data_IF_912027026500
#
_entry.id   IF_912027026500
#
_cell.length_a   1.000
_cell.length_b   1.000
_cell.length_c   1.000
_cell.angle_alpha   90.00
_cell.angle_beta   90.00
_cell.angle_gamma   90.00
#
_symmetry.space_group_name_H-M   'P 1'
#
loop_
_entity.id
_entity.type
_entity.pdbx_description
1 polymer ?
#
# COMPACT_ATOMS: atom_id res chain seq x y z
N UNK A 1 66.99 -13.62 -23.52
CA UNK A 1 65.82 -14.40 -22.72
C UNK A 1 65.13 -13.36 -21.34
N UNK A 2 64.93 -11.99 -20.88
CA UNK A 2 64.31 -11.52 -19.77
C UNK A 2 63.39 -10.72 -19.93
N UNK A 3 63.31 -10.20 -21.15
CA UNK A 3 61.86 -8.84 -21.04
C UNK A 3 60.06 -9.83 -21.75
N UNK A 4 60.72 -11.21 -22.32
CA UNK A 4 59.51 -11.56 -22.93
C UNK A 4 58.67 -12.30 -21.56
N UNK A 5 59.24 -12.91 -20.60
CA UNK A 5 58.46 -13.32 -19.62
C UNK A 5 58.34 -12.41 -18.52
N UNK A 6 58.92 -11.49 -18.29
CA UNK A 6 58.54 -10.38 -17.64
C UNK A 6 56.72 -9.82 -17.99
N UNK A 7 57.08 -9.58 -19.62
CA UNK A 7 55.60 -9.13 -19.50
C UNK A 7 54.27 -10.39 -19.97
N UNK A 8 54.62 -11.24 -20.01
CA UNK A 8 53.59 -12.55 -19.74
C UNK A 8 52.95 -12.19 -18.41
N UNK A 9 53.99 -12.38 -17.35
CA UNK A 9 53.73 -12.22 -15.69
C UNK A 9 52.88 -11.18 -15.45
N UNK A 10 53.36 -10.04 -16.26
CA UNK A 10 52.48 -8.86 -16.02
C UNK A 10 51.01 -8.89 -16.47
N UNK A 11 50.86 -9.45 -17.52
CA UNK A 11 49.34 -9.50 -18.44
C UNK A 11 48.65 -10.46 -17.51
N UNK A 12 49.23 -11.66 -16.86
CA UNK A 12 48.69 -12.40 -16.17
C UNK A 12 48.22 -11.64 -14.64
N UNK A 13 48.95 -11.07 -14.32
CA UNK A 13 48.49 -10.50 -13.06
C UNK A 13 47.62 -9.15 -13.41
N UNK A 14 47.67 -8.53 -13.99
CA UNK A 14 46.60 -7.44 -14.53
C UNK A 14 44.74 -8.21 -15.35
N UNK A 15 45.04 -9.38 -15.62
CA UNK A 15 44.02 -10.05 -15.89
C UNK A 15 42.89 -10.67 -14.61
N UNK A 16 43.81 -10.94 -13.64
CA UNK A 16 43.22 -11.32 -11.93
C UNK A 16 43.00 -9.85 -11.34
N UNK A 17 43.63 -9.02 -11.60
CA UNK A 17 42.85 -7.42 -10.88
C UNK A 17 41.57 -7.18 -11.60
N UNK A 18 42.17 -7.24 -12.94
CA UNK A 18 40.97 -6.96 -13.49
C UNK A 18 39.39 -8.02 -13.57
N UNK A 19 39.52 -8.54 -13.35
CA UNK A 19 38.73 -9.57 -13.14
C UNK A 19 37.90 -9.86 -11.49
N UNK A 20 38.49 -9.01 -10.45
CA UNK A 20 38.36 -9.44 -9.00
C UNK A 20 37.56 -8.07 -8.85
N UNK A 21 36.77 -7.39 -9.86
CA UNK A 21 35.21 -6.67 -9.76
C UNK A 21 34.64 -6.84 -10.35
N UNK A 22 34.59 -8.42 -10.56
CA UNK A 22 33.27 -9.12 -10.77
C UNK A 22 32.95 -10.19 -9.83
N UNK A 23 32.29 -10.86 -9.29
CA UNK A 23 31.99 -11.81 -7.83
C UNK A 23 31.88 -11.17 -6.56
N UNK A 24 31.47 -9.54 -6.22
CA UNK A 24 30.77 -10.09 -5.00
C UNK A 24 29.79 -10.68 -5.45
N UNK A 25 29.04 -11.89 -5.28
CA UNK A 25 28.23 -12.79 -4.87
C UNK A 25 27.56 -12.43 -3.82
N UNK A 26 26.77 -11.34 -3.81
CA UNK A 26 26.16 -10.67 -2.36
C UNK A 26 25.12 -12.49 -1.95
N UNK A 27 25.68 -12.77 -0.53
CA UNK A 27 25.25 -13.95 -0.53
C UNK A 27 23.54 -13.29 -0.08
N UNK A 28 22.91 -13.46 -0.29
CA UNK A 28 21.26 -12.66 -0.89
C UNK A 28 20.79 -13.61 0.86
N UNK A 29 20.27 -13.26 1.26
CA UNK A 29 19.81 -13.64 3.09
C UNK A 29 18.19 -13.62 2.64
N UNK A 30 17.73 -14.87 2.01
CA UNK A 30 16.00 -14.52 1.92
C UNK A 30 15.57 -14.49 3.12
N UNK A 31 14.08 -13.85 3.13
CA UNK A 31 14.09 -13.59 4.61
C UNK A 31 12.10 -13.66 4.27
N UNK A 32 11.48 -14.29 4.92
CA UNK A 32 9.47 -14.10 4.82
C UNK A 32 9.54 -12.95 6.24
N UNK A 33 8.96 -12.26 5.28
CA UNK A 33 8.40 -10.87 6.12
C UNK A 33 6.65 -10.88 5.84
N UNK A 34 6.35 -10.64 6.96
CA UNK A 34 4.61 -10.92 6.98
C UNK A 34 4.44 -9.69 8.27
N UNK A 35 3.38 -8.82 7.12
CA UNK A 35 2.99 -7.61 7.39
C UNK A 35 1.24 -8.28 7.97
N UNK A 36 1.03 -7.98 9.48
CA UNK A 36 -0.35 -7.96 9.81
C UNK A 36 -1.11 -6.96 10.57
N UNK A 37 -1.82 -6.33 9.97
CA UNK A 37 -3.19 -5.25 10.25
C UNK A 37 -4.37 -5.45 10.43
N UNK A 38 -4.76 -4.75 11.37
CA UNK A 38 -6.64 -4.25 10.86
C UNK A 38 -7.07 -2.65 10.21
N UNK A 39 -5.95 -2.15 9.74
CA UNK A 39 -6.40 -0.80 9.82
C UNK A 39 -5.44 -0.08 10.55
N UNK A 40 -6.03 -0.11 12.02
CA UNK A 40 -5.72 0.63 13.32
C UNK A 40 -4.02 0.50 13.77
N UNK A 41 -3.79 -0.92 13.60
CA UNK A 41 -2.46 -1.70 14.12
C UNK A 41 -1.91 -2.28 13.23
N UNK A 42 -0.81 -2.23 13.02
CA UNK A 42 0.45 -2.52 12.22
C UNK A 42 1.97 -3.73 13.35
N UNK A 43 1.52 -4.78 12.85
CA UNK A 43 2.81 -5.49 13.22
C UNK A 43 3.78 -6.37 12.37
N UNK A 44 5.12 -5.75 11.57
CA UNK A 44 5.70 -6.74 10.55
C UNK A 44 6.52 -7.87 11.94
N UNK A 45 6.37 -9.00 11.20
CA UNK A 45 7.48 -10.14 11.55
C UNK A 45 7.98 -10.36 10.67
N UNK A 46 9.28 -10.54 10.86
CA UNK A 46 10.10 -11.69 10.32
C UNK A 46 11.04 -13.05 10.12
N UNK A 47 10.81 -14.15 9.93
CA UNK A 47 10.83 -15.22 9.72
C UNK A 47 12.47 -15.68 8.48
N UNK A 48 13.21 -15.88 9.28
CA UNK A 48 14.70 -16.46 8.61
C UNK A 48 14.99 -17.94 8.30
N UNK A 49 15.37 -18.37 6.63
CA UNK A 49 15.51 -20.06 6.98
C UNK A 49 17.21 -19.94 7.32
N UNK A 50 18.04 -19.05 7.32
CA UNK A 50 19.47 -19.12 8.15
C UNK A 50 19.55 -19.09 9.53
N UNK A 51 18.94 -20.46 10.54
CA UNK A 51 18.83 -20.80 11.33
C UNK A 51 19.88 -19.92 12.67
N UNK A 52 20.86 -18.87 11.89
CA UNK A 52 22.02 -18.33 13.21
C UNK A 52 21.81 -16.80 12.49
N UNK A 53 21.14 -16.71 11.34
CA UNK A 53 21.20 -14.86 11.52
C UNK A 53 19.89 -14.27 11.91
N UNK A 54 19.75 -13.66 12.87
CA UNK A 54 18.92 -13.12 12.83
C UNK A 54 18.21 -11.44 12.39
N UNK A 55 17.21 -11.68 11.93
CA UNK A 55 16.68 -10.35 11.46
C UNK A 55 17.13 -8.94 12.22
N UNK A 56 18.20 -7.94 11.70
CA UNK A 56 18.26 -6.65 12.57
C UNK A 56 16.75 -6.25 12.83
N UNK A 57 17.07 -5.89 14.22
CA UNK A 57 15.62 -5.28 14.78
C UNK A 57 15.22 -3.67 14.17
N UNK A 58 16.56 -3.10 14.16
CA UNK A 58 16.41 -1.71 13.00
C UNK A 58 15.62 -1.98 11.88
N UNK A 59 15.50 -3.00 10.86
CA UNK A 59 14.84 -3.18 9.85
C UNK A 59 13.48 -3.22 10.13
N UNK A 60 12.89 -4.13 11.13
CA UNK A 60 11.87 -4.19 11.92
C UNK A 60 10.91 -2.54 11.96
N UNK A 61 11.40 -2.30 12.71
CA UNK A 61 11.13 -0.73 13.29
C UNK A 61 11.07 -0.05 12.19
N UNK A 62 12.03 0.39 10.91
CA UNK A 62 11.84 0.84 9.57
C UNK A 62 10.57 0.36 8.78
N UNK A 63 10.38 -1.00 8.99
CA UNK A 63 9.45 -1.47 8.06
C UNK A 63 7.84 -1.50 8.90
N UNK A 64 8.46 -1.34 10.44
CA UNK A 64 6.57 -1.34 10.87
C UNK A 64 6.77 0.27 10.57
N UNK A 65 6.91 1.16 11.07
CA UNK A 65 6.91 2.97 10.41
C UNK A 65 6.55 3.18 9.05
N UNK A 66 7.14 2.59 7.94
CA UNK A 66 5.83 2.50 6.58
C UNK A 66 5.21 2.10 6.60
N UNK A 67 5.39 0.51 6.76
CA UNK A 67 3.61 0.10 6.87
C UNK A 67 2.55 0.99 7.56
N UNK A 68 2.99 1.30 8.67
CA UNK A 68 1.56 2.33 9.67
C UNK A 68 1.39 3.25 8.24
N UNK A 69 2.56 4.01 7.84
CA UNK A 69 2.13 5.19 7.16
C UNK A 69 1.58 4.92 5.43
N UNK A 70 2.05 3.57 5.18
CA UNK A 70 1.36 2.55 3.69
C UNK A 70 -0.22 2.19 3.99
N UNK A 71 -0.09 1.76 5.05
CA UNK A 71 -1.57 1.12 6.03
C UNK A 71 -2.71 2.66 5.96
N UNK A 72 -2.47 3.80 6.03
CA UNK A 72 -2.68 5.09 6.84
C UNK A 72 -3.20 5.90 5.24
N UNK A 73 -2.18 5.67 4.09
CA UNK A 73 -2.12 6.19 2.87
C UNK A 73 -3.38 5.52 1.72
N UNK A 74 -4.04 6.61 1.65
CA UNK A 74 -5.20 6.33 0.63
C UNK A 74 -4.56 5.69 -0.67
N UNK A 75 -3.26 6.18 -0.91
CA UNK A 75 -2.69 5.83 -2.74
C UNK A 75 -1.81 4.42 -2.48
N UNK A 76 -1.37 4.24 -1.07
CA UNK A 76 -0.54 2.48 -1.15
C UNK A 76 -1.49 1.80 -2.00
N UNK A 77 -1.08 0.78 -2.48
CA UNK A 77 -1.72 -0.24 -2.99
C UNK A 77 -1.13 -1.68 -2.06
N UNK A 78 -1.34 -3.08 -2.18
CA UNK A 78 -0.83 -3.58 -1.69
C UNK A 78 0.76 -4.27 -2.34
N UNK A 79 0.78 -3.32 -3.82
CA UNK A 79 2.08 -4.09 -4.95
C UNK A 79 2.98 -2.77 -4.30
N UNK A 80 2.08 -1.57 -3.60
CA UNK A 80 3.51 -0.47 -2.85
C UNK A 80 4.04 -0.89 -1.88
N UNK A 81 3.29 -1.18 -0.81
CA UNK A 81 3.28 -1.83 0.50
C UNK A 81 4.41 -3.08 0.56
N UNK A 82 4.44 -4.24 -0.71
CA UNK A 82 5.36 -5.42 -0.91
C UNK A 82 6.44 -4.81 -1.19
N UNK A 83 6.70 -3.76 -2.02
CA UNK A 83 7.94 -3.02 -2.84
C UNK A 83 8.39 -2.16 -1.55
N UNK A 84 7.96 -1.43 -0.79
CA UNK A 84 8.48 -0.46 0.47
C UNK A 84 8.96 -1.64 1.31
N UNK A 85 8.68 -3.17 1.36
CA UNK A 85 9.11 -4.00 2.47
C UNK A 85 10.04 -4.63 2.05
N UNK A 86 10.19 -4.65 0.27
CA UNK A 86 11.71 -5.34 -0.31
C UNK A 86 12.47 -4.07 -0.41
N UNK A 87 12.31 -3.10 -0.91
CA UNK A 87 13.49 -2.19 -0.63
C UNK A 87 13.94 -1.49 0.36
N UNK A 88 13.28 -1.80 1.88
CA UNK A 88 13.86 -1.59 2.84
C UNK A 88 14.67 -2.99 3.10
N UNK A 89 14.42 -4.57 3.18
CA UNK A 89 15.12 -5.35 3.09
C UNK A 89 16.04 -5.15 2.97
N UNK A 90 16.29 -4.91 1.78
CA UNK A 90 17.94 -4.52 0.54
C UNK A 90 18.59 -3.67 0.88
N UNK A 91 18.07 -3.09 1.31
CA UNK A 91 18.63 -2.10 2.45
C UNK A 91 20.06 -2.44 3.59
N UNK A 92 19.27 -3.62 4.07
CA UNK A 92 19.86 -4.86 5.00
C UNK A 92 20.67 -5.76 4.32
N UNK A 93 20.76 -5.98 3.43
CA UNK A 93 21.16 -6.80 2.38
C UNK A 93 20.04 -8.36 2.68
N UNK A 94 18.98 -8.05 2.22
CA UNK A 94 18.36 -9.14 2.43
C UNK A 94 17.22 -9.12 1.41
N UNK A 95 16.41 -10.37 0.54
CA UNK A 95 15.79 -10.42 -0.63
C UNK A 95 14.16 -10.84 0.33
N UNK A 96 13.24 -9.87 0.65
CA UNK A 96 12.31 -10.03 1.05
C UNK A 96 11.13 -11.06 0.31
N UNK A 97 10.10 -11.96 0.75
CA UNK A 97 9.22 -12.42 0.36
C UNK A 97 7.99 -12.32 1.30
N UNK A 98 7.04 -11.13 0.74
CA UNK A 98 6.71 -10.14 1.52
C UNK A 98 4.78 -10.81 1.33
N UNK A 99 4.44 -11.10 2.52
CA UNK A 99 2.87 -11.16 2.79
C UNK A 99 2.43 -10.47 3.70
N UNK A 100 1.06 -10.13 3.15
CA UNK A 100 0.17 -8.91 4.00
C UNK A 100 -0.72 -9.80 4.42
N UNK A 101 -1.40 -10.08 6.27
CA UNK A 101 -2.55 -10.35 6.39
C UNK A 101 -2.96 -9.33 7.30
N UNK A 102 -4.77 -9.83 6.75
CA UNK A 102 -5.68 -8.89 7.65
C UNK A 102 -6.56 -9.61 7.81
N UNK A 103 -7.76 -8.74 8.61
CA UNK A 103 -9.23 -9.53 9.07
C UNK A 103 -9.97 -9.98 7.90
N UNK A 104 -9.55 -9.29 6.85
CA UNK A 104 -10.09 -9.51 5.22
C UNK A 104 -9.27 -10.37 4.44
N UNK A 105 -8.36 -11.37 4.99
CA UNK A 105 -7.78 -12.19 4.09
C UNK A 105 -6.08 -12.00 4.26
N UNK A 106 -5.77 -12.37 3.06
CA UNK A 106 -4.21 -12.28 2.66
C UNK A 106 -4.39 -11.48 1.44
N UNK A 107 -3.30 -10.65 1.49
CA UNK A 107 -2.79 -9.74 0.54
C UNK A 107 -4.30 -8.49 0.16
N UNK A 108 -4.75 -8.48 1.11
CA UNK A 108 -6.21 -7.63 1.55
C UNK A 108 -5.49 -6.38 2.72
N UNK A 109 -5.63 -4.97 1.89
CA UNK A 109 -4.67 -3.81 2.67
C UNK A 109 -6.58 -3.09 3.09
N UNK A 110 -6.60 -3.10 4.28
CA UNK A 110 -7.45 -2.43 5.22
C UNK A 110 -7.04 -1.26 5.31
N UNK A 111 -7.50 0.12 5.63
CA UNK A 111 -7.62 1.83 6.12
C UNK A 111 -8.78 2.13 6.39
N UNK A 112 -8.33 2.44 7.70
CA UNK A 112 -8.78 3.29 8.75
C UNK A 112 -9.63 4.62 8.18
N UNK A 113 -10.37 5.00 8.69
CA UNK A 113 -10.90 6.10 8.23
C UNK A 113 -12.18 6.84 8.88
N UNK A 114 -12.53 8.38 9.69
CA UNK A 114 -13.39 8.99 10.17
C UNK A 114 -14.42 9.54 9.40
N UNK A 115 -15.67 9.44 9.62
CA UNK A 115 -16.83 9.71 8.76
C UNK A 115 -16.75 11.09 9.05
N UNK A 116 -16.76 12.40 7.70
CA UNK A 116 -17.12 13.59 8.08
C UNK A 116 -18.32 14.04 7.31
N UNK A 117 -19.19 14.66 7.88
CA UNK A 117 -20.42 15.18 7.56
C UNK A 117 -22.03 14.29 7.15
N UNK A 118 -22.72 14.89 6.59
CA UNK A 118 -24.06 14.03 6.90
C UNK A 118 -24.72 13.58 5.10
N UNK A 119 -24.05 13.24 4.64
CA UNK A 119 -24.20 12.77 2.92
C UNK A 119 -24.82 11.68 2.62
N UNK A 120 -23.99 10.90 3.98
CA UNK A 120 -24.64 9.62 4.03
C UNK A 120 -25.25 9.06 5.25
N UNK A 121 -26.22 9.66 5.74
CA UNK A 121 -27.30 9.94 6.82
C UNK A 121 -28.16 9.19 5.70
N UNK A 122 -28.88 7.81 6.60
CA UNK A 122 -28.68 7.23 8.09
C UNK A 122 -28.13 6.37 7.83
N UNK A 123 -27.13 6.11 6.68
CA UNK A 123 -25.91 4.68 6.84
C UNK A 123 -24.92 4.88 7.64
N UNK A 124 -24.30 6.28 7.31
CA UNK A 124 -23.45 6.51 8.05
C UNK A 124 -23.17 8.10 8.93
N UNK A 125 -22.94 8.08 10.13
CA UNK A 125 -22.47 9.35 10.45
C UNK A 125 -22.00 10.01 10.57
N UNK A 126 -21.80 11.28 11.10
CA UNK A 126 -20.69 11.99 11.40
C UNK A 126 -19.92 11.40 12.59
N UNK A 127 -18.47 11.69 12.45
CA UNK A 127 -17.91 11.35 13.51
C UNK A 127 -17.47 9.59 13.37
N UNK A 128 -18.46 8.99 12.58
CA UNK A 128 -18.26 7.58 13.04
C UNK A 128 -17.35 6.82 11.87
N UNK A 129 -16.37 5.83 12.72
CA UNK A 129 -15.17 5.35 12.39
C UNK A 129 -15.55 3.98 11.10
N UNK A 130 -14.76 3.97 10.23
CA UNK A 130 -15.01 3.24 9.39
C UNK A 130 -14.33 2.39 9.11
N UNK A 131 -13.80 1.10 8.32
CA UNK A 131 -12.42 0.47 8.10
C UNK A 131 -12.73 0.31 6.32
N UNK A 132 -11.75 0.61 5.22
CA UNK A 132 -11.71 1.28 3.93
C UNK A 132 -11.22 -0.38 3.66
N UNK A 133 -11.71 -1.80 2.67
CA UNK A 133 -10.38 -2.25 2.18
C UNK A 133 -10.24 -1.66 0.51
N UNK A 134 -8.50 -1.57 0.96
CA UNK A 134 -8.40 -0.87 -0.31
C UNK A 134 -8.24 -2.17 -1.55
N UNK A 135 -9.09 -2.11 -2.63
CA UNK A 135 -9.55 -2.87 -3.42
C UNK A 135 -10.26 -2.45 -4.96
N UNK A 136 -9.95 -2.78 -6.15
CA UNK A 136 -10.62 -2.35 -7.41
C UNK A 136 -12.19 -3.31 -7.38
N UNK A 137 -11.99 -4.74 -6.43
CA UNK A 137 -13.40 -4.98 -6.72
C UNK A 137 -14.79 -4.53 -5.70
N UNK A 138 -15.29 -3.87 -6.38
CA UNK A 138 -16.62 -2.99 -6.07
C UNK A 138 -17.79 -3.30 -6.83
N UNK A 139 -18.81 -3.37 -6.69
CA UNK A 139 -20.17 -3.10 -7.09
C UNK A 139 -21.31 -1.98 -6.89
N UNK A 140 -22.17 -1.92 -7.68
CA UNK A 140 -23.04 -1.43 -7.76
C UNK A 140 -24.37 -1.66 -6.12
N UNK A 141 -24.20 -0.82 -5.72
CA UNK A 141 -24.55 -1.28 -4.23
C UNK A 141 -23.31 -1.12 -2.64
N UNK A 142 -22.45 -1.26 -3.10
CA UNK A 142 -21.15 -1.02 -2.45
C UNK A 142 -21.56 0.33 -1.78
N UNK A 143 -20.77 0.69 -0.51
CA UNK A 143 -20.38 1.87 -0.44
C UNK A 143 -18.82 1.99 -0.15
N UNK A 144 -18.51 2.99 -0.76
CA UNK A 144 -16.60 3.55 -1.58
C UNK A 144 -16.17 4.54 -1.15
N UNK A 145 -15.00 4.76 -0.48
CA UNK A 145 -14.24 6.08 -0.45
C UNK A 145 -13.49 6.33 -1.81
N UNK A 146 -13.58 7.46 -2.42
CA UNK A 146 -13.13 7.91 -3.36
C UNK A 146 -12.76 9.03 -3.15
N UNK A 147 -11.33 9.61 -4.41
CA UNK A 147 -10.62 10.97 -3.96
C UNK A 147 -11.74 11.74 -5.46
N UNK A 148 -12.15 12.85 -5.00
CA UNK A 148 -12.79 14.53 -5.59
C UNK A 148 -11.70 15.00 -5.60
N UNK A 149 -11.48 15.65 -6.89
CA UNK A 149 -10.90 16.98 -7.41
C UNK A 149 -11.03 17.75 -6.47
N UNK A 150 -12.38 18.69 -6.01
CA UNK A 150 -12.44 19.46 -5.09
C UNK A 150 -12.52 19.50 -3.64
N UNK A 151 -13.30 17.88 -3.28
CA UNK A 151 -13.34 17.55 -1.90
C UNK A 151 -12.17 16.55 -1.25
N UNK A 152 -11.50 16.50 -1.87
CA UNK A 152 -10.78 15.44 -1.29
C UNK A 152 -11.21 13.74 -1.28
N UNK A 153 -10.93 12.96 -0.08
CA UNK A 153 -12.12 12.10 0.15
C UNK A 153 -13.13 12.31 0.44
N UNK A 154 -13.63 11.62 -0.63
CA UNK A 154 -15.71 11.41 -0.31
C UNK A 154 -16.04 10.14 0.19
N UNK A 155 -17.14 9.31 0.77
CA UNK A 155 -17.85 8.28 0.88
C UNK A 155 -19.16 8.35 0.97
N UNK A 156 -19.25 8.19 -0.16
CA UNK A 156 -20.62 7.70 -1.13
C UNK A 156 -21.19 5.72 -1.44
N UNK A 157 -22.29 5.74 -1.88
CA UNK A 157 -22.66 4.48 -2.46
C UNK A 157 -23.00 5.00 -4.19
N UNK A 158 -22.19 3.86 -4.50
CA UNK A 158 -22.33 3.18 -5.85
C UNK A 158 -23.42 2.96 -6.52
N UNK A 159 -23.73 4.07 -7.05
CA UNK A 159 -25.16 3.87 -8.06
C UNK A 159 -25.34 2.86 -9.31
N UNK A 160 -24.31 3.39 -9.90
CA UNK A 160 -23.91 3.20 -11.32
C UNK A 160 -22.25 3.13 -11.72
N UNK A 161 -21.79 2.10 -13.04
CA UNK A 161 -20.40 1.97 -13.36
C UNK A 161 -20.95 1.70 -14.76
N UNK A 162 -20.16 2.64 -15.29
CA UNK A 162 -20.42 2.74 -17.00
C UNK A 162 -19.16 3.67 -17.43
N UNK A 163 -18.42 2.79 -18.79
CA UNK A 163 -17.47 3.79 -19.18
C UNK A 163 -16.60 3.84 -18.81
N UNK A 164 -15.71 3.27 -17.38
CA UNK A 164 -14.82 3.67 -17.20
C UNK A 164 -14.90 4.53 -15.90
N UNK A 165 -16.54 4.70 -15.96
CA UNK A 165 -16.61 6.25 -14.36
C UNK A 165 -17.17 5.22 -13.47
N UNK A 166 -17.33 5.46 -12.04
CA UNK A 166 -18.50 5.61 -11.39
C UNK A 166 -19.38 6.25 -11.07
N UNK A 167 -20.62 6.09 -10.92
CA UNK A 167 -21.52 7.38 -10.59
C UNK A 167 -21.72 7.39 -8.68
N UNK A 168 -21.43 8.04 -7.84
CA UNK A 168 -21.43 7.67 -6.85
C UNK A 168 -22.79 8.78 -6.14
N UNK A 169 -23.62 8.10 -5.32
CA UNK A 169 -24.50 8.73 -4.77
C UNK A 169 -24.42 8.96 -3.32
N UNK A 170 -25.30 10.48 -2.53
CA UNK A 170 -25.46 10.50 -0.88
C UNK A 170 -26.31 9.70 -1.02
N UNK A 171 -26.30 8.67 0.14
CA UNK A 171 -27.62 8.08 0.67
C UNK A 171 -28.78 8.93 1.25
N UNK A 172 -27.51 10.42 1.59
CA UNK A 172 -28.75 11.49 2.36
C UNK A 172 -29.70 12.19 1.33
N UNK A 173 -31.10 11.74 0.74
CA UNK A 173 -31.90 12.30 -0.39
C UNK A 173 -32.34 13.67 0.24
N UNK A 174 -32.00 14.34 1.82
CA UNK A 174 -32.87 15.69 1.86
C UNK A 174 -32.26 16.75 1.55
N UNK A 175 -32.80 17.61 1.31
CA UNK A 175 -33.01 19.15 0.88
C UNK A 175 -33.01 20.03 1.50
N UNK A 176 -32.22 21.27 1.66
CA UNK A 176 -32.43 22.37 2.34
C UNK A 176 -32.78 22.98 1.27
N UNK A 177 -33.57 24.11 1.82
CA UNK A 177 -34.21 24.67 0.82
C UNK A 177 -33.79 26.22 1.87
N UNK A 178 -33.49 27.69 1.48
CA UNK A 178 -32.90 28.19 2.05
C UNK A 178 -33.09 29.49 1.62
N UNK A 179 -32.89 30.82 2.00
CA UNK A 179 -32.95 32.18 1.24
C UNK A 179 -32.04 32.31 0.11
N UNK A 180 -30.71 31.24 0.69
CA UNK A 180 -29.93 31.50 -0.44
C UNK A 180 -29.91 30.31 -1.73
N UNK A 181 -30.18 29.68 -1.47
CA UNK A 181 -30.39 28.45 -2.60
C UNK A 181 -30.85 26.92 -1.80
N UNK A 182 -31.11 25.77 -2.46
CA UNK A 182 -31.06 24.49 -2.65
C UNK A 182 -29.95 24.01 -2.48
N UNK A 183 -29.36 23.05 -1.09
CA UNK A 183 -28.17 22.39 -0.61
C UNK A 183 -29.11 20.77 -0.53
N UNK A 184 -28.41 19.76 -1.83
CA UNK A 184 -28.65 18.88 -1.51
C UNK A 184 -27.30 17.96 -1.44
N UNK A 185 -27.24 16.44 -1.09
CA UNK A 185 -25.97 15.71 -1.53
C UNK A 185 -25.32 15.63 -2.54
N UNK A 186 -23.61 15.67 -2.33
CA UNK A 186 -23.35 15.20 -3.61
C UNK A 186 -23.64 14.29 -4.06
N UNK A 187 -23.54 14.17 -5.79
CA UNK A 187 -24.07 12.92 -6.73
C UNK A 187 -22.68 13.15 -8.20
N UNK A 188 -22.44 12.37 -7.84
CA UNK A 188 -20.75 12.87 -8.84
C UNK A 188 -20.60 11.61 -9.43
N UNK A 189 -20.29 11.69 -10.83
CA UNK A 189 -19.50 10.71 -11.33
C UNK A 189 -17.97 10.82 -11.42
N UNK A 190 -17.07 9.76 -11.41
CA UNK A 190 -15.66 9.69 -10.72
C UNK A 190 -15.03 8.74 -12.06
N UNK A 191 -13.63 8.87 -12.13
CA UNK A 191 -13.36 8.05 -13.02
C UNK A 191 -12.77 6.31 -11.84
N UNK A 192 -12.95 5.37 -12.79
CA UNK A 192 -12.83 4.11 -11.11
C UNK A 192 -11.56 3.82 -10.94
N UNK A 193 -10.52 4.58 -11.15
CA UNK A 193 -8.90 4.87 -10.48
C UNK A 193 -8.84 5.75 -9.67
N UNK A 194 -10.37 6.47 -9.20
CA UNK A 194 -10.06 7.47 -7.73
C UNK A 194 -10.99 6.90 -6.43
N UNK A 195 -11.56 5.62 -7.02
CA UNK A 195 -11.92 4.98 -6.11
C UNK A 195 -10.58 4.34 -5.35
N UNK A 196 -10.48 4.68 -3.70
CA UNK A 196 -9.55 4.09 -3.15
C UNK A 196 -10.00 2.86 -2.44
N UNK A 197 -11.00 2.53 -2.25
CA UNK A 197 -11.68 1.14 -1.46
C UNK A 197 -13.16 0.83 -1.28
N UNK A 198 -13.60 -0.18 -0.73
CA UNK A 198 -15.07 -0.27 -0.34
C UNK A 198 -15.05 -0.26 1.21
N UNK A 199 -16.23 0.33 1.54
CA UNK A 199 -16.17 0.23 3.47
C UNK A 199 -16.75 -1.54 3.72
N UNK A 200 -16.51 -1.83 4.58
CA UNK A 200 -16.29 -2.77 4.87
C UNK A 200 -16.86 -2.94 6.34
N UNK A 201 -16.20 -2.56 7.13
CA UNK A 201 -16.96 -1.98 8.75
C UNK A 201 -17.41 -1.23 8.89
N UNK A 202 -18.93 -0.78 9.53
CA UNK A 202 -19.32 0.69 9.78
C UNK A 202 -20.56 -0.05 10.73
#
# INVERSE_FOLDING_TARGET
MKSKNILIILTLVLVVVASANLFFTTQSNNVDITLKTNGTDVKVQASSILFFKSVPQSMLVEMNDKALDDVQSDTSTVESVKSDMKDIAQKYNYTANVKINSQFGTDQLPMPASVSGTSMVPTLKDGQDIVVLKTKDYKVGDIVVARHPEYGLIVKRVSQIKDGQVYLMSDNRETIVTSNGIYKGLDTWLPVENVVGVVKIY
#
